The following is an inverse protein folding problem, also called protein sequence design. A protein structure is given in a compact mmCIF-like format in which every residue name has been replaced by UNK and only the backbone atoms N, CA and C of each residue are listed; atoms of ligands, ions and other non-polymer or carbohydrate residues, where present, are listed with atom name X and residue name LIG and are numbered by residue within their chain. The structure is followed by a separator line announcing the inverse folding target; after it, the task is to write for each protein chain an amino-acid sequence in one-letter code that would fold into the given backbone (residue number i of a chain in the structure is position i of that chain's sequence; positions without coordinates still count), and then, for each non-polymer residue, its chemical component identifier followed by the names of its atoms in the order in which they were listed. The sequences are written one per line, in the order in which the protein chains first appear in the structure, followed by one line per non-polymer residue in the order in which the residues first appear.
data_IF_335367039545
#
_entry.id   IF_335367039545
#
_cell.length_a   1.000
_cell.length_b   1.000
_cell.length_c   1.000
_cell.angle_alpha   90.00
_cell.angle_beta   90.00
_cell.angle_gamma   90.00
#
_symmetry.space_group_name_H-M   'P 1'
#
loop_
_entity.id
_entity.type
_entity.pdbx_description
1 polymer ?
#
# COMPACT_ATOMS: atom_id res chain seq x y z
N UNK A 1 7.11 18.75 7.69
CA UNK A 1 5.75 17.50 7.11
C UNK A 1 4.61 18.65 6.33
N UNK A 2 4.66 18.55 5.39
CA UNK A 2 4.72 18.88 3.76
C UNK A 2 3.08 19.11 3.74
N UNK A 3 2.11 18.15 3.94
CA UNK A 3 0.82 17.74 3.94
C UNK A 3 -0.30 18.24 5.28
N UNK A 4 -0.24 18.74 6.18
CA UNK A 4 -0.70 19.19 7.08
C UNK A 4 -2.17 19.92 6.65
N UNK A 5 -3.35 18.83 6.58
CA UNK A 5 -4.91 19.07 6.60
C UNK A 5 -4.92 18.41 5.41
N UNK A 6 -4.30 18.00 4.84
CA UNK A 6 -5.00 17.35 3.41
C UNK A 6 -5.05 15.85 3.20
N UNK A 7 -6.70 15.85 3.36
CA UNK A 7 -7.38 14.25 3.26
C UNK A 7 -6.94 13.24 2.27
N UNK A 8 -6.89 11.77 2.50
CA UNK A 8 -6.73 10.82 2.57
C UNK A 8 -7.32 9.52 2.50
N UNK A 9 -7.90 8.73 1.46
CA UNK A 9 -8.72 7.71 2.08
C UNK A 9 -8.00 7.09 3.36
N UNK A 10 -8.00 6.54 4.03
CA UNK A 10 -7.36 5.63 4.71
C UNK A 10 -7.85 3.73 4.72
N UNK A 11 -8.70 3.60 3.90
CA UNK A 11 -9.65 2.12 3.56
C UNK A 11 -9.85 2.45 2.26
N UNK A 12 -9.91 1.36 1.35
CA UNK A 12 -10.50 1.09 0.69
C UNK A 12 -11.59 0.08 0.82
N UNK A 13 -12.72 0.43 0.51
CA UNK A 13 -14.13 -0.44 0.88
C UNK A 13 -14.47 -1.36 -0.60
N UNK A 14 -14.67 -2.64 -0.26
CA UNK A 14 -15.18 -3.62 -1.55
C UNK A 14 -16.64 -4.05 -1.12
N UNK A 15 -17.01 -3.50 -2.17
CA UNK A 15 -18.99 -4.35 -2.27
C UNK A 15 -18.59 -5.79 -2.63
N UNK A 16 -18.68 -6.55 -0.70
CA UNK A 16 -19.03 -8.15 -0.89
C UNK A 16 -19.85 -8.46 -1.55
N UNK A 17 -21.47 -7.62 -1.75
CA UNK A 17 -22.36 -8.39 -2.54
C UNK A 17 -22.37 -9.04 -3.76
N UNK A 18 -21.72 -7.68 -4.41
CA UNK A 18 -21.10 -7.95 -6.17
C UNK A 18 -20.14 -8.43 -6.37
N UNK A 19 -19.36 -8.60 -5.46
CA UNK A 19 -17.58 -9.11 -5.81
C UNK A 19 -17.75 -10.81 -6.14
N UNK A 20 -16.97 -11.01 -7.19
CA UNK A 20 -16.97 -12.60 -7.64
C UNK A 20 -15.18 -12.35 -8.71
N UNK A 21 -14.90 -13.48 -9.09
CA UNK A 21 -13.61 -13.99 -9.70
C UNK A 21 -13.42 -13.10 -11.01
N UNK A 22 -14.37 -12.45 -11.70
CA UNK A 22 -14.60 -11.52 -12.99
C UNK A 22 -15.39 -10.36 -12.56
N UNK A 23 -15.85 -9.90 -11.09
CA UNK A 23 -16.28 -8.23 -11.39
C UNK A 23 -15.70 -7.97 -9.68
N UNK A 24 -15.71 -7.01 -9.85
CA UNK A 24 -15.25 -6.21 -8.01
C UNK A 24 -15.70 -5.15 -8.04
N UNK A 25 -16.30 -4.35 -7.09
CA UNK A 25 -17.05 -3.08 -7.13
C UNK A 25 -16.12 -2.26 -6.08
N UNK A 26 -15.12 -1.48 -5.82
CA UNK A 26 -14.13 -0.63 -4.70
C UNK A 26 -14.80 0.81 -4.61
N UNK A 27 -14.37 0.76 -3.71
CA UNK A 27 -14.83 2.75 -3.26
C UNK A 27 -14.17 3.35 -2.21
N UNK A 28 -13.12 4.20 -2.14
CA UNK A 28 -12.36 5.04 -1.53
C UNK A 28 -12.82 6.65 -1.43
N UNK A 29 -12.89 7.10 0.23
CA UNK A 29 -12.98 8.36 0.62
C UNK A 29 -12.59 8.58 2.21
N UNK A 30 -11.69 9.61 2.01
CA UNK A 30 -12.42 11.19 2.02
C UNK A 30 -11.38 11.34 0.75
N UNK A 31 -11.41 11.79 -0.33
CA UNK A 31 -10.18 12.44 -1.03
C UNK A 31 -10.71 13.65 -1.31
N UNK A 32 -9.66 14.61 -1.97
CA UNK A 32 -9.82 16.21 -1.43
C UNK A 32 -10.50 16.57 -2.91
N UNK A 33 -10.94 17.30 -3.17
CA UNK A 33 -11.61 17.60 -4.59
C UNK A 33 -11.09 17.80 -5.92
N UNK A 34 -11.24 17.07 -6.95
CA UNK A 34 -10.68 16.83 -8.05
C UNK A 34 -10.19 15.63 -7.77
N UNK A 35 -9.56 15.28 -6.76
CA UNK A 35 -8.19 14.23 -6.90
C UNK A 35 -9.16 12.82 -7.14
N UNK A 36 -10.64 12.60 -6.87
CA UNK A 36 -10.92 11.40 -7.22
C UNK A 36 -11.18 11.26 -8.73
N UNK A 37 -11.19 12.29 -9.36
CA UNK A 37 -10.90 12.21 -10.64
C UNK A 37 -9.77 11.47 -11.60
N UNK A 38 -8.90 12.44 -10.65
CA UNK A 38 -7.27 12.13 -11.09
C UNK A 38 -6.26 10.75 -10.93
N UNK A 39 -6.85 10.59 -9.73
CA UNK A 39 -7.27 9.15 -9.32
C UNK A 39 -7.59 7.88 -10.30
N UNK A 40 -9.00 7.94 -10.17
CA UNK A 40 -9.53 7.20 -11.15
C UNK A 40 -9.63 7.22 -12.29
N UNK A 41 -9.29 8.06 -13.40
CA UNK A 41 -8.63 8.36 -14.62
C UNK A 41 -7.23 7.60 -14.75
N UNK A 42 -6.19 7.72 -13.77
CA UNK A 42 -4.93 7.10 -13.63
C UNK A 42 -5.10 6.00 -13.54
N UNK A 43 -6.08 5.26 -12.84
CA UNK A 43 -6.35 3.71 -12.29
C UNK A 43 -6.83 3.05 -13.11
N UNK A 44 -7.75 3.80 -13.62
CA UNK A 44 -8.74 2.98 -14.98
C UNK A 44 -7.69 3.01 -16.58
N UNK A 45 -7.04 4.17 -16.63
CA UNK A 45 -5.64 4.02 -18.06
C UNK A 45 -4.85 2.44 -17.22
N UNK A 46 -4.20 2.29 -16.44
CA UNK A 46 -3.50 1.80 -15.76
C UNK A 46 -3.97 0.41 -16.11
N UNK A 47 -5.08 0.00 -15.29
CA UNK A 47 -5.80 -1.17 -15.44
C UNK A 47 -5.78 -1.63 -16.62
N UNK A 48 -6.50 -1.27 -17.94
CA UNK A 48 -6.32 -1.32 -19.35
C UNK A 48 -5.54 -1.82 -20.26
N UNK A 49 -4.30 -0.57 -19.34
CA UNK A 49 -3.21 -1.24 -20.56
C UNK A 49 -2.04 -2.07 -20.41
N UNK A 50 -1.67 -1.85 -18.69
CA UNK A 50 -0.33 -2.57 -18.30
C UNK A 50 -0.37 -3.51 -17.39
N UNK A 51 -1.92 -3.97 -17.26
CA UNK A 51 -2.14 -5.13 -15.94
C UNK A 51 -1.56 -6.90 -17.05
N UNK A 52 -0.86 -7.91 -16.58
CA UNK A 52 -0.06 -8.96 -17.62
C UNK A 52 -1.17 -9.89 -17.67
N UNK A 53 -1.38 -10.41 -19.01
CA UNK A 53 -2.15 -11.39 -19.03
C UNK A 53 -1.45 -12.49 -20.26
N UNK A 54 -1.85 -13.66 -20.41
CA UNK A 54 -1.39 -14.45 -21.21
C UNK A 54 -1.99 -14.39 -22.72
N UNK A 55 -1.88 -14.75 -23.97
CA UNK A 55 -2.00 -14.89 -25.09
C UNK A 55 -1.61 -15.50 -25.95
N UNK A 56 -2.37 -16.28 -27.09
CA UNK A 56 -1.77 -17.19 -27.95
C UNK A 56 -1.55 -15.81 -29.34
N UNK A 57 0.27 -16.38 -29.38
CA UNK A 57 0.69 -15.31 -30.32
C UNK A 57 1.10 -15.98 -32.11
N UNK A 58 1.31 -17.14 -31.63
CA UNK A 58 1.36 -17.96 -33.08
C UNK A 58 0.62 -18.81 -32.89
N UNK A 59 0.25 -19.29 -34.40
CA UNK A 59 -0.68 -21.00 -34.54
C UNK A 59 -0.03 -21.53 -35.71
N UNK A 60 0.16 -23.11 -35.73
CA UNK A 60 0.32 -23.83 -36.49
C UNK A 60 -0.63 -24.80 -36.63
N UNK A 61 -1.12 -24.99 -37.80
CA UNK A 61 -2.08 -25.87 -38.27
C UNK A 61 -2.28 -26.79 -39.47
N UNK A 62 -2.31 -27.95 -39.09
CA UNK A 62 -1.60 -29.49 -40.12
C UNK A 62 -2.53 -28.60 -41.53
N UNK A 63 -1.57 -28.73 -42.48
CA UNK A 63 -1.91 -28.91 -43.58
C UNK A 63 -2.29 -27.25 -44.44
N UNK A 64 -2.33 -26.23 -43.49
CA UNK A 64 -2.76 -24.89 -43.25
C UNK A 64 -1.16 -24.16 -43.49
N UNK A 65 -1.13 -23.09 -44.53
CA UNK A 65 -0.40 -22.34 -45.11
C UNK A 65 -0.05 -20.84 -45.17
N UNK A 66 -1.53 -20.03 -44.86
CA UNK A 66 -1.99 -18.84 -44.02
C UNK A 66 -3.06 -18.93 -43.64
N UNK A 67 -3.68 -17.80 -42.98
CA UNK A 67 -4.22 -17.85 -42.23
C UNK A 67 -5.87 -17.79 -43.14
N UNK A 68 -5.60 -17.26 -44.21
CA UNK A 68 -6.99 -17.44 -45.28
C UNK A 68 -7.60 -18.53 -45.93
N UNK A 69 -7.08 -19.69 -45.65
CA UNK A 69 -7.19 -20.97 -45.74
C UNK A 69 -8.09 -21.88 -45.67
N UNK A 70 -9.46 -22.52 -46.38
CA UNK A 70 -9.94 -23.64 -45.75
C UNK A 70 -9.17 -24.62 -45.34
N UNK A 71 -9.68 -25.63 -44.39
CA UNK A 71 -9.25 -26.73 -43.75
C UNK A 71 -10.04 -28.08 -44.17
N UNK A 72 -9.20 -29.50 -44.90
CA UNK A 72 -10.86 -30.25 -44.89
C UNK A 72 -10.89 -31.02 -43.88
N UNK A 73 -12.15 -30.84 -44.15
CA UNK A 73 -12.81 -31.93 -43.02
C UNK A 73 -13.04 -31.16 -41.72
N UNK A 74 -13.22 -29.87 -41.44
CA UNK A 74 -13.29 -29.13 -40.51
C UNK A 74 -14.32 -27.78 -40.99
N UNK A 75 -15.61 -27.51 -40.50
CA UNK A 75 -16.59 -26.38 -41.01
C UNK A 75 -15.92 -25.13 -41.25
N UNK A 76 -14.84 -24.76 -40.24
CA UNK A 76 -14.55 -23.42 -39.65
C UNK A 76 -13.15 -23.41 -40.92
N UNK A 77 -12.49 -22.23 -41.46
CA UNK A 77 -11.55 -22.02 -41.98
C UNK A 77 -10.41 -21.60 -40.50
N UNK A 78 -9.31 -21.46 -41.06
CA UNK A 78 -8.50 -20.94 -39.98
C UNK A 78 -8.82 -19.40 -39.79
N UNK A 79 -9.53 -18.76 -40.23
CA UNK A 79 -9.46 -17.32 -39.84
C UNK A 79 -10.27 -17.26 -38.43
N UNK A 80 -11.11 -18.16 -38.84
CA UNK A 80 -12.57 -18.57 -37.47
C UNK A 80 -11.64 -18.76 -36.27
N UNK A 81 -11.09 -19.73 -36.65
CA UNK A 81 -10.43 -20.64 -35.77
C UNK A 81 -9.35 -19.72 -34.97
N UNK A 82 -8.51 -18.68 -35.45
CA UNK A 82 -7.81 -18.25 -35.11
C UNK A 82 -8.71 -16.83 -34.18
N UNK A 83 -9.61 -16.15 -34.55
CA UNK A 83 -10.44 -15.47 -34.04
C UNK A 83 -11.06 -16.29 -32.98
N UNK A 84 -11.77 -17.77 -32.44
CA UNK A 84 -11.82 -18.25 -31.84
C UNK A 84 -11.16 -18.42 -30.53
N UNK A 85 -10.11 -18.60 -30.82
CA UNK A 85 -8.76 -18.70 -29.74
C UNK A 85 -8.35 -17.30 -28.98
N UNK A 86 -8.19 -16.42 -29.33
CA UNK A 86 -8.08 -15.13 -29.21
C UNK A 86 -9.22 -15.14 -28.17
N UNK A 87 -10.62 -15.62 -27.82
CA UNK A 87 -11.30 -15.55 -26.55
C UNK A 87 -11.34 -16.48 -25.67
N UNK A 88 -9.81 -17.33 -25.72
CA UNK A 88 -10.15 -18.43 -24.61
C UNK A 88 -8.80 -17.34 -23.29
N UNK A 89 -9.81 -17.37 -22.31
CA UNK A 89 -8.97 -16.95 -20.88
C UNK A 89 -8.18 -17.85 -20.61
N UNK A 90 -6.62 -17.80 -20.79
CA UNK A 90 -5.54 -17.98 -20.28
C UNK A 90 -4.90 -17.62 -19.63
N UNK A 91 -4.37 -18.45 -18.21
CA UNK A 91 -3.58 -18.47 -16.81
C UNK A 91 -2.07 -19.29 -17.53
N UNK A 92 -0.98 -18.52 -17.26
CA UNK A 92 0.43 -18.71 -17.43
C UNK A 92 1.25 -18.66 -15.83
N UNK A 93 1.57 -19.63 -15.45
CA UNK A 93 2.20 -19.77 -14.62
C UNK A 93 4.02 -19.78 -15.10
N UNK A 94 4.94 -19.12 -14.50
CA UNK A 94 6.46 -18.93 -14.40
C UNK A 94 6.54 -17.81 -15.79
N UNK A 95 7.26 -18.22 -16.31
CA UNK A 95 8.14 -17.09 -17.64
C UNK A 95 8.50 -17.72 -18.92
N UNK A 96 8.36 -17.24 -19.90
CA UNK A 96 9.17 -17.50 -21.11
C UNK A 96 7.25 -18.00 -22.12
N UNK A 97 8.13 -18.42 -23.74
CA UNK A 97 6.55 -19.00 -23.82
C UNK A 97 6.19 -20.68 -23.76
N UNK A 98 4.97 -20.90 -23.82
CA UNK A 98 4.87 -22.25 -23.98
C UNK A 98 4.11 -23.19 -24.85
N UNK A 99 3.74 -24.36 -25.36
CA UNK A 99 3.46 -25.07 -26.09
C UNK A 99 1.93 -25.40 -25.51
N UNK A 100 1.16 -25.42 -26.57
CA UNK A 100 -0.38 -25.93 -26.56
C UNK A 100 -0.74 -26.80 -27.47
N UNK A 101 -1.45 -27.87 -27.45
CA UNK A 101 -1.45 -28.70 -28.86
C UNK A 101 -3.04 -28.92 -28.15
N UNK A 102 -3.74 -29.20 -30.04
CA UNK A 102 -5.16 -29.51 -29.83
C UNK A 102 -5.30 -30.53 -31.23
N UNK A 103 -5.70 -31.79 -31.10
CA UNK A 103 -5.51 -32.90 -31.19
C UNK A 103 -7.13 -33.82 -31.64
N UNK A 104 -7.80 -33.65 -32.71
CA UNK A 104 -9.12 -34.48 -32.95
C UNK A 104 -9.64 -34.91 -34.02
N UNK A 105 -9.22 -36.33 -34.30
CA UNK A 105 -9.46 -37.52 -35.32
C UNK A 105 -11.27 -37.75 -35.13
N UNK A 106 -12.19 -37.32 -34.65
CA UNK A 106 -13.33 -38.03 -34.30
C UNK A 106 -14.24 -36.46 -34.61
N UNK A 107 -15.06 -36.84 -35.31
CA UNK A 107 -16.51 -35.77 -35.55
C UNK A 107 -17.00 -35.54 -34.61
N UNK A 108 -17.63 -34.41 -34.63
CA UNK A 108 -17.86 -33.72 -32.83
C UNK A 108 -16.95 -32.08 -33.46
N UNK A 109 -18.32 -31.19 -32.04
CA UNK A 109 -17.65 -29.84 -32.00
C UNK A 109 -16.30 -29.99 -30.55
N UNK A 110 -15.45 -29.05 -30.93
CA UNK A 110 -13.87 -29.34 -30.78
C UNK A 110 -14.15 -27.75 -29.03
N UNK A 111 -13.90 -28.27 -28.41
CA UNK A 111 -13.58 -26.85 -27.64
C UNK A 111 -12.46 -26.87 -26.47
N UNK A 112 -11.68 -25.44 -26.14
CA UNK A 112 -11.15 -25.12 -25.08
C UNK A 112 -10.67 -26.27 -24.24
N UNK A 113 -11.59 -27.09 -23.80
CA UNK A 113 -11.05 -27.98 -22.87
C UNK A 113 -10.57 -29.23 -23.40
N UNK A 114 -10.76 -29.41 -24.76
CA UNK A 114 -9.69 -29.94 -25.20
C UNK A 114 -8.19 -29.94 -25.62
N UNK A 115 -8.01 -28.95 -25.18
CA UNK A 115 -6.68 -28.15 -25.15
C UNK A 115 -5.58 -28.61 -24.52
N UNK A 116 -4.53 -29.55 -24.90
CA UNK A 116 -3.74 -30.29 -24.42
C UNK A 116 -2.41 -29.36 -23.55
N UNK A 117 -2.27 -29.01 -22.66
CA UNK A 117 -1.33 -27.67 -22.45
C UNK A 117 -0.12 -28.74 -20.91
N UNK A 118 0.48 -28.10 -20.76
CA UNK A 118 1.38 -27.81 -19.33
C UNK A 118 1.13 -27.62 -18.45
N UNK A 119 1.35 -28.27 -17.10
CA UNK A 119 1.15 -28.20 -16.02
C UNK A 119 0.82 -26.32 -15.36
N UNK A 120 2.17 -25.91 -16.31
CA UNK A 120 2.74 -24.10 -15.85
C UNK A 120 0.79 -23.42 -16.61
N UNK A 121 0.48 -23.92 -17.54
CA UNK A 121 -1.11 -23.27 -18.21
C UNK A 121 -2.30 -23.56 -17.81
N UNK A 122 -3.41 -22.92 -16.86
CA UNK A 122 -4.26 -23.01 -16.88
C UNK A 122 -5.77 -22.22 -17.96
N UNK A 123 -6.68 -22.97 -18.46
CA UNK A 123 -7.46 -23.00 -19.08
C UNK A 123 -8.49 -22.53 -18.36
N UNK A 124 -9.33 -21.06 -18.17
CA UNK A 124 -10.60 -20.91 -17.37
C UNK A 124 -11.52 -20.97 -18.03
N UNK A 125 -11.54 -21.61 -19.10
CA UNK A 125 -12.93 -20.95 -19.58
C UNK A 125 -12.85 -22.72 -20.23
N UNK A 126 -13.17 -23.61 -20.61
CA UNK A 126 -13.16 -25.20 -21.23
C UNK A 126 -14.30 -25.11 -22.27
N UNK A 127 -15.35 -24.23 -22.34
CA UNK A 127 -16.48 -24.14 -23.39
C UNK A 127 -16.76 -23.61 -24.19
N UNK A 128 -15.81 -22.67 -24.62
CA UNK A 128 -15.09 -22.18 -25.78
C UNK A 128 -15.41 -22.54 -26.60
N UNK A 129 -16.44 -22.66 -27.53
CA UNK A 129 -16.01 -23.26 -29.31
C UNK A 129 -14.87 -22.80 -29.67
N UNK A 130 -14.21 -23.29 -30.69
CA UNK A 130 -13.00 -23.70 -31.31
C UNK A 130 -13.97 -24.00 -33.11
N UNK A 131 -14.07 -24.91 -33.48
CA UNK A 131 -14.64 -25.01 -34.65
C UNK A 131 -15.54 -26.86 -34.45
N UNK A 132 -15.87 -27.09 -35.77
CA UNK A 132 -16.43 -28.31 -35.62
C UNK A 132 -15.56 -29.40 -36.50
N UNK A 133 -15.46 -30.51 -36.37
CA UNK A 133 -14.83 -31.66 -36.84
C UNK A 133 -15.84 -32.69 -37.85
N UNK A 134 -16.00 -32.37 -38.89
CA UNK A 134 -16.68 -33.50 -40.12
C UNK A 134 -16.19 -35.00 -39.59
N UNK A 135 -17.42 -36.02 -40.33
CA UNK A 135 -16.55 -37.11 -40.41
C UNK A 135 -15.70 -37.54 -41.29
N UNK A 136 -14.83 -38.12 -40.79
CA UNK A 136 -13.55 -38.89 -41.40
C UNK A 136 -12.52 -37.19 -41.26
N UNK A 137 -12.78 -36.25 -40.76
CA UNK A 137 -12.38 -34.99 -40.82
C UNK A 137 -11.19 -35.39 -39.61
N UNK A 138 -10.05 -34.36 -39.28
CA UNK A 138 -8.66 -34.22 -38.40
C UNK A 138 -8.30 -32.52 -38.52
N UNK A 139 -8.20 -32.71 -37.32
CA UNK A 139 -7.24 -31.26 -36.77
C UNK A 139 -5.56 -31.69 -35.99
N UNK A 140 -5.03 -31.20 -36.50
CA UNK A 140 -3.53 -30.77 -35.33
C UNK A 140 -3.08 -30.01 -35.50
N UNK A 141 -3.08 -29.13 -34.53
CA UNK A 141 -2.31 -27.77 -34.28
C UNK A 141 -1.97 -27.43 -33.10
N UNK A 142 -0.80 -26.76 -33.43
CA UNK A 142 -0.16 -26.21 -32.02
C UNK A 142 -0.01 -24.58 -32.20
N UNK A 143 -0.51 -24.60 -30.71
CA UNK A 143 -0.42 -22.60 -30.31
C UNK A 143 0.91 -22.16 -29.60
N UNK A 144 1.40 -21.55 -29.87
CA UNK A 144 2.45 -20.46 -29.31
C UNK A 144 1.86 -19.64 -28.21
N UNK A 145 2.04 -19.69 -26.46
CA UNK A 145 1.29 -18.82 -25.94
C UNK A 145 2.45 -18.06 -25.08
N UNK A 146 2.39 -17.18 -24.85
CA UNK A 146 3.40 -15.93 -24.21
C UNK A 146 2.22 -14.85 -23.23
N UNK A 147 3.23 -14.48 -21.89
CA UNK A 147 2.94 -13.44 -21.41
C UNK A 147 3.17 -12.33 -22.10
N UNK A 148 2.42 -11.14 -21.41
CA UNK A 148 2.86 -9.61 -22.47
C UNK A 148 1.91 -9.22 -21.30
N UNK A 149 1.59 -7.70 -22.08
CA UNK A 149 0.78 -6.36 -22.01
C UNK A 149 0.13 -5.99 -23.01
N UNK A 150 -0.89 -5.57 -22.66
CA UNK A 150 -1.57 -4.45 -24.13
C UNK A 150 -1.98 -5.43 -24.84
N UNK A 151 -1.76 -4.96 -26.17
CA UNK A 151 -2.05 -5.36 -27.18
C UNK A 151 -0.74 -5.47 -28.81
N UNK A 152 -0.67 -6.58 -28.54
CA UNK A 152 0.86 -6.85 -29.78
C UNK A 152 0.54 -7.21 -31.55
N UNK A 153 0.60 -6.50 -32.32
CA UNK A 153 0.52 -7.05 -33.74
C UNK A 153 1.30 -8.05 -34.19
N UNK A 154 0.78 -9.22 -35.07
CA UNK A 154 1.03 -10.22 -35.64
C UNK A 154 2.45 -9.83 -36.02
N UNK A 155 2.97 -8.84 -36.46
CA UNK A 155 4.07 -8.12 -36.79
C UNK A 155 5.47 -8.58 -36.28
N UNK A 156 4.78 -8.54 -34.86
CA UNK A 156 5.73 -8.17 -33.33
C UNK A 156 5.85 -9.34 -33.06
N UNK A 157 5.10 -10.46 -33.33
CA UNK A 157 4.77 -12.02 -32.30
C UNK A 157 5.63 -12.46 -33.63
N UNK A 158 6.42 -12.70 -35.03
CA UNK A 158 7.19 -12.92 -35.68
C UNK A 158 8.40 -12.79 -35.29
N UNK A 159 8.60 -13.86 -34.18
CA UNK A 159 9.79 -14.29 -33.48
C UNK A 159 10.85 -14.60 -34.41
N UNK A 160 12.46 -15.04 -34.55
CA UNK A 160 13.09 -15.77 -35.02
C UNK A 160 13.44 -16.76 -34.95
N UNK A 161 12.95 -17.39 -33.61
CA UNK A 161 13.10 -18.86 -33.34
C UNK A 161 11.26 -19.38 -34.21
N UNK A 162 10.95 -19.22 -34.12
CA UNK A 162 9.32 -19.20 -34.49
C UNK A 162 9.46 -20.37 -35.99
N UNK A 163 9.16 -21.54 -35.90
CA UNK A 163 9.17 -22.28 -36.84
C UNK A 163 8.66 -22.99 -37.78
N UNK A 164 9.24 -23.08 -39.39
CA UNK A 164 8.30 -23.31 -40.26
C UNK A 164 6.95 -23.65 -40.29
N UNK A 165 5.92 -23.15 -40.92
CA UNK A 165 4.53 -23.21 -40.87
C UNK A 165 3.86 -22.52 -39.77
N UNK A 166 4.30 -21.88 -39.05
CA UNK A 166 3.50 -21.12 -37.90
C UNK A 166 3.18 -19.58 -38.22
N UNK A 167 1.75 -19.33 -38.24
CA UNK A 167 0.84 -18.13 -38.86
C UNK A 167 1.26 -16.82 -37.47
N UNK A 168 1.84 -15.77 -37.56
CA UNK A 168 2.28 -15.31 -35.80
C UNK A 168 0.56 -14.80 -35.89
N UNK A 169 0.13 -14.26 -34.92
CA UNK A 169 -1.77 -13.44 -34.74
C UNK A 169 -1.23 -12.55 -33.80
N UNK A 170 -1.95 -11.30 -33.78
CA UNK A 170 -1.92 -10.30 -33.12
C UNK A 170 -2.47 -10.73 -32.04
N UNK A 171 -2.07 -10.51 -30.94
CA UNK A 171 -2.55 -11.31 -29.13
C UNK A 171 -2.97 -9.87 -28.33
N UNK A 172 -3.99 -9.90 -27.31
CA UNK A 172 -4.69 -9.19 -26.53
C UNK A 172 -4.26 -9.93 -24.87
N UNK A 173 -3.32 -9.46 -24.39
CA UNK A 173 -2.73 -9.77 -22.99
C UNK A 173 -3.10 -9.03 -22.10
N UNK A 174 -4.63 -8.66 -22.45
CA UNK A 174 -4.79 -7.40 -21.48
C UNK A 174 -6.22 -8.26 -20.30
N UNK A 175 -6.05 -8.81 -19.20
CA UNK A 175 -7.35 -9.57 -19.02
C UNK A 175 -8.23 -8.71 -18.54
N UNK A 176 -7.99 -7.25 -17.99
CA UNK A 176 -9.55 -6.69 -18.06
C UNK A 176 -9.88 -6.66 -18.78
N UNK A 177 -11.34 -6.52 -19.25
CA UNK A 177 -12.05 -6.31 -19.85
C UNK A 177 -12.75 -4.63 -20.21
N UNK A 178 -13.15 -4.57 -18.69
CA UNK A 178 -14.12 -2.96 -18.82
C UNK A 178 -13.40 -2.16 -17.42
N UNK A 179 -13.36 -1.27 -17.47
CA UNK A 179 -13.10 -0.34 -15.87
C UNK A 179 -14.00 1.12 -16.47
N UNK A 180 -14.66 1.21 -15.04
CA UNK A 180 -15.63 2.24 -14.91
C UNK A 180 -15.20 2.87 -13.68
N UNK A 181 -15.31 4.14 -13.58
CA UNK A 181 -15.53 4.93 -12.91
C UNK A 181 -16.29 6.08 -12.24
N UNK A 182 -16.43 6.41 -10.59
CA UNK A 182 -17.25 7.36 -10.47
C UNK A 182 -17.11 8.04 -9.40
N UNK A 183 -17.21 9.47 -9.58
CA UNK A 183 -16.74 10.41 -8.52
C UNK A 183 -18.49 10.87 -8.13
N UNK A 184 -18.35 10.74 -6.94
CA UNK A 184 -19.45 11.40 -6.10
C UNK A 184 -19.17 13.01 -4.81
N UNK A 185 -20.11 13.87 -4.67
CA UNK A 185 -19.62 14.52 -3.40
C UNK A 185 -19.68 13.41 -1.94
N UNK A 186 -18.60 13.36 -0.99
CA UNK A 186 -18.74 12.94 -0.09
C UNK A 186 -18.31 13.74 1.25
N UNK A 187 -19.44 13.56 2.34
CA UNK A 187 -19.48 14.75 3.47
C UNK A 187 -18.33 13.59 3.98
N UNK A 188 -17.45 14.78 5.49
CA UNK A 188 -16.56 13.96 6.53
C UNK A 188 -17.24 15.47 7.65
N UNK A 189 -18.11 14.56 8.58
CA UNK A 189 -18.36 15.75 9.89
C UNK A 189 -19.34 16.70 9.12
N UNK A 190 -18.81 18.00 9.10
CA UNK A 190 -19.75 19.16 8.64
C UNK A 190 -19.24 19.50 7.34
N UNK A 191 -18.28 19.20 6.94
CA UNK A 191 -17.65 19.39 5.46
C UNK A 191 -18.32 18.41 4.16
N UNK A 192 -18.42 19.31 2.97
CA UNK A 192 -19.41 18.46 2.11
C UNK A 192 -18.75 18.36 1.10
N UNK A 193 -17.41 18.74 0.20
CA UNK A 193 -16.96 18.60 -0.54
C UNK A 193 -15.62 17.93 -1.23
N UNK A 194 -15.61 17.25 -0.07
CA UNK A 194 -14.91 16.01 -0.60
C UNK A 194 -15.37 14.83 -1.61
N UNK A 195 -14.59 14.37 -2.41
CA UNK A 195 -14.75 13.08 -3.37
C UNK A 195 -14.65 12.12 -2.96
N UNK A 196 -15.97 11.29 -3.32
CA UNK A 196 -15.79 9.43 -2.98
C UNK A 196 -15.42 9.29 -4.08
N UNK A 197 -14.15 8.49 -4.63
CA UNK A 197 -14.39 7.60 -6.01
C UNK A 197 -14.54 6.22 -5.70
N UNK A 198 -15.67 5.49 -6.56
CA UNK A 198 -16.10 4.33 -6.87
C UNK A 198 -15.42 3.93 -8.29
N UNK A 199 -14.55 2.39 -8.54
CA UNK A 199 -14.12 1.83 -9.45
C UNK A 199 -14.95 0.59 -9.81
N UNK A 200 -15.21 0.30 -10.86
CA UNK A 200 -16.03 -1.13 -11.03
C UNK A 200 -14.82 -1.76 -12.22
N UNK A 201 -14.83 -2.34 -11.98
CA UNK A 201 -13.45 -3.88 -12.61
C UNK A 201 -14.32 -4.80 -13.26
N UNK A 202 -14.10 -5.41 -14.22
CA UNK A 202 -14.46 -6.39 -14.87
C UNK A 202 -13.22 -7.17 -15.83
N UNK A 203 -12.97 -8.67 -14.91
CA UNK A 203 -11.52 -9.51 -15.54
C UNK A 203 -12.22 -10.55 -16.61
N UNK A 204 -11.30 -11.19 -17.22
CA UNK A 204 -11.96 -12.48 -17.56
C UNK A 204 -11.41 -14.05 -16.67
N UNK A 205 -11.20 -13.29 -15.22
CA UNK A 205 -11.00 -14.19 -14.41
C UNK A 205 -9.45 -15.02 -14.55
N UNK A 206 -8.16 -14.00 -15.30
CA UNK A 206 -6.83 -14.53 -15.21
C UNK A 206 -6.23 -14.29 -14.20
N UNK A 207 -6.86 -12.98 -13.57
CA UNK A 207 -6.66 -11.99 -12.49
C UNK A 207 -7.71 -11.87 -11.24
N UNK A 208 -7.86 -11.48 -10.66
CA UNK A 208 -8.63 -11.21 -9.66
C UNK A 208 -8.77 -9.87 -9.73
N UNK A 209 -10.40 -8.83 -9.36
CA UNK A 209 -10.66 -7.53 -9.70
C UNK A 209 -9.58 -6.65 -8.46
N UNK A 210 -9.72 -7.17 -7.21
CA UNK A 210 -8.81 -6.83 -6.23
C UNK A 210 -7.13 -6.81 -6.47
N UNK A 211 -6.75 -7.76 -6.98
CA UNK A 211 -5.41 -7.94 -7.18
C UNK A 211 -5.24 -6.94 -8.65
N UNK A 212 -5.89 -6.91 -9.80
CA UNK A 212 -5.62 -5.95 -10.48
C UNK A 212 -5.59 -4.72 -10.16
N UNK A 213 -6.13 -4.59 -9.81
CA UNK A 213 -6.52 -2.86 -9.09
C UNK A 213 -5.31 -2.58 -7.80
N UNK A 214 -4.75 -3.28 -7.03
CA UNK A 214 -3.60 -3.74 -6.34
C UNK A 214 -1.83 -3.35 -7.08
N UNK A 215 -2.23 -4.12 -8.12
CA UNK A 215 -0.99 -3.65 -8.94
C UNK A 215 -0.97 -2.80 -9.93
N UNK A 216 -2.20 -2.27 -10.71
CA UNK A 216 -2.34 -0.77 -11.07
C UNK A 216 -1.90 0.31 -10.37
N UNK A 217 -2.29 0.26 -8.98
CA UNK A 217 -2.41 1.55 -8.17
C UNK A 217 -0.69 1.17 -7.41
N UNK A 218 0.11 0.17 -7.38
CA UNK A 218 1.81 -0.14 -7.27
C UNK A 218 2.32 0.53 -8.26
N UNK A 219 1.69 -0.14 -9.86
CA UNK A 219 2.75 0.49 -10.88
C UNK A 219 2.39 2.41 -11.03
N UNK A 220 1.29 2.59 -10.62
CA UNK A 220 1.41 4.00 -10.72
C UNK A 220 1.98 4.43 -9.80
N UNK A 221 2.32 4.05 -8.51
CA UNK A 221 3.29 4.73 -7.43
C UNK A 221 4.66 4.52 -8.15
N UNK A 222 5.13 3.76 -8.29
CA UNK A 222 6.54 3.08 -9.54
C UNK A 222 7.08 4.00 -9.92
N UNK A 223 5.95 4.66 -11.11
CA UNK A 223 5.88 5.39 -11.98
C UNK A 223 6.16 6.70 -11.81
N UNK A 224 5.62 7.17 -10.53
CA UNK A 224 5.84 8.65 -9.87
C UNK A 224 6.93 8.81 -9.06
N UNK A 225 7.63 7.86 -8.45
CA UNK A 225 8.91 7.83 -8.04
C UNK A 225 10.32 8.91 -8.33
N UNK A 226 9.66 8.60 -9.72
CA UNK A 226 11.01 9.17 -10.21
C UNK A 226 10.83 10.88 -10.23
N UNK A 227 10.00 10.90 -10.28
CA UNK A 227 9.38 12.86 -10.18
C UNK A 227 9.57 13.35 -8.77
N UNK A 228 9.81 13.09 -7.73
CA UNK A 228 10.24 12.88 -6.26
C UNK A 228 11.54 13.12 -6.28
N UNK A 229 11.89 14.45 -5.74
CA UNK A 229 13.29 14.54 -5.81
C UNK A 229 13.57 15.25 -4.50
N UNK A 230 13.60 14.78 -3.31
CA UNK A 230 13.73 14.28 -2.51
C UNK A 230 13.62 12.84 -1.63
N UNK A 231 14.45 13.17 -0.67
CA UNK A 231 14.40 11.96 0.18
C UNK A 231 12.96 11.42 1.06
N UNK A 232 12.33 10.74 0.52
CA UNK A 232 11.47 9.82 1.22
C UNK A 232 11.45 9.69 2.39
N UNK A 233 12.00 10.40 3.23
CA UNK A 233 11.33 9.42 4.73
C UNK A 233 10.15 8.60 5.40
N UNK A 234 9.90 7.62 5.43
CA UNK A 234 8.88 6.69 5.75
C UNK A 234 8.28 7.53 6.50
N UNK A 235 7.21 7.96 6.37
CA UNK A 235 6.19 8.23 7.61
C UNK A 235 5.99 6.83 7.88
N UNK A 236 6.49 6.80 9.02
CA UNK A 236 5.67 5.78 9.92
C UNK A 236 4.54 6.41 10.08
N UNK A 237 3.39 5.26 10.62
CA UNK A 237 2.02 5.84 10.35
C UNK A 237 2.02 6.68 11.56
N UNK A 238 0.89 7.77 11.02
CA UNK A 238 0.66 9.11 12.16
C UNK A 238 -0.96 8.56 11.73
N UNK A 239 -1.42 7.69 12.93
CA UNK A 239 -2.94 7.58 13.44
C UNK A 239 -2.27 8.26 14.84
N UNK A 240 -2.70 9.87 14.92
CA UNK A 240 -2.50 10.61 15.60
C UNK A 240 -2.96 12.46 15.88
N UNK A 241 -3.96 11.82 14.69
CA UNK A 241 -4.99 13.45 14.84
C UNK A 241 -6.25 12.76 14.70
N UNK A 242 -6.71 12.55 16.21
CA UNK A 242 -7.97 12.79 17.03
C UNK A 242 -7.88 14.40 17.93
N UNK A 243 -8.72 15.04 17.42
CA UNK A 243 -8.44 16.37 18.09
C UNK A 243 -9.65 16.06 19.31
N UNK A 244 -8.90 16.74 20.49
CA UNK A 244 -9.11 16.40 22.19
C UNK A 244 -7.98 16.19 23.01
N UNK A 245 -7.62 16.19 24.47
CA UNK A 245 -6.60 16.65 25.08
C UNK A 245 -6.69 15.26 25.94
N UNK A 246 -6.97 13.82 25.40
CA UNK A 246 -6.89 12.65 25.89
C UNK A 246 -4.89 11.79 26.32
N UNK A 247 -4.94 12.52 26.91
CA UNK A 247 -3.71 11.94 27.73
C UNK A 247 -4.63 11.28 28.70
N UNK A 248 -4.49 9.93 27.67
CA UNK A 248 -4.25 8.85 28.98
C UNK A 248 -2.94 8.48 29.38
N UNK A 249 -2.36 9.14 30.36
CA UNK A 249 -1.13 8.95 31.29
C UNK A 249 -1.21 7.47 31.26
N UNK A 250 -0.29 6.95 30.54
CA UNK A 250 0.67 5.18 31.03
C UNK A 250 1.44 5.50 32.18
N UNK A 251 1.76 6.52 32.54
CA UNK A 251 2.28 6.52 33.75
C UNK A 251 1.32 6.04 35.21
N UNK A 252 0.42 6.76 35.26
CA UNK A 252 -0.50 6.17 36.35
C UNK A 252 -1.05 4.86 36.56
N UNK A 253 -0.87 3.83 35.99
CA UNK A 253 -0.83 2.73 36.72
C UNK A 253 0.58 2.00 36.78
N UNK A 254 1.63 3.08 36.28
CA UNK A 254 3.04 2.74 36.81
C UNK A 254 3.19 2.64 38.28
N UNK A 255 4.43 1.32 38.86
CA UNK A 255 4.40 1.31 40.14
C UNK A 255 5.39 2.55 40.54
N UNK A 256 5.27 2.84 41.45
CA UNK A 256 6.11 4.06 42.58
C UNK A 256 7.19 3.37 42.50
N UNK A 257 7.61 1.78 42.36
CA UNK A 257 9.00 1.43 42.32
C UNK A 257 10.20 1.86 41.28
N UNK A 258 9.22 2.30 40.03
CA UNK A 258 9.90 2.68 38.85
C UNK A 258 10.32 4.06 38.77
N UNK A 259 9.87 4.80 39.71
CA UNK A 259 10.41 6.55 40.00
C UNK A 259 11.85 6.13 40.95
N UNK A 260 12.43 7.13 40.36
CA UNK A 260 13.89 7.12 40.55
C UNK A 260 13.75 7.79 41.97
N UNK A 261 13.12 7.58 43.31
CA UNK A 261 13.15 8.26 44.09
C UNK A 261 14.43 7.50 45.05
N UNK A 262 14.84 8.71 46.21
CA UNK A 262 15.86 8.07 47.14
C UNK A 262 15.28 7.28 47.93
N UNK A 263 15.73 6.43 48.76
CA UNK A 263 15.50 5.24 49.43
C UNK A 263 14.52 5.56 50.88
N UNK A 264 14.74 6.83 51.35
CA UNK A 264 13.83 7.56 52.25
C UNK A 264 12.59 7.26 51.61
N UNK A 265 12.25 8.57 50.27
CA UNK A 265 10.88 8.63 50.07
C UNK A 265 10.06 7.23 49.38
N UNK A 266 10.80 6.09 48.83
CA UNK A 266 10.49 5.11 48.27
C UNK A 266 9.68 4.49 49.45
N UNK A 267 10.81 4.47 50.83
CA UNK A 267 10.10 3.93 52.21
C UNK A 267 8.85 4.39 52.58
N UNK A 268 9.09 5.46 52.49
CA UNK A 268 7.58 6.26 53.10
C UNK A 268 6.37 6.35 52.38
N UNK A 269 6.48 5.93 51.07
CA UNK A 269 5.50 5.76 50.05
C UNK A 269 5.17 3.95 50.53
N UNK A 270 5.87 3.25 50.35
CA UNK A 270 5.79 1.88 50.58
C UNK A 270 4.69 1.45 52.31
N UNK A 271 5.51 2.20 53.25
CA UNK A 271 4.98 2.32 54.41
C UNK A 271 3.08 3.05 54.61
N UNK A 272 2.99 4.25 53.50
CA UNK A 272 1.82 4.62 53.30
C UNK A 272 0.28 3.58 52.37
N UNK A 273 1.05 2.63 52.28
CA UNK A 273 0.39 2.13 50.91
C UNK A 273 0.34 2.49 49.75
N UNK A 274 0.83 3.13 49.53
CA UNK A 274 0.74 3.81 47.69
C UNK A 274 1.56 3.24 46.77
N UNK A 275 1.47 2.28 46.01
CA UNK A 275 1.93 1.42 45.16
C UNK A 275 2.14 1.98 43.58
N UNK A 276 1.10 2.65 43.42
CA UNK A 276 0.71 3.31 41.96
C UNK A 276 1.09 4.78 41.70
N UNK A 277 1.64 5.23 40.89
CA UNK A 277 1.27 6.95 40.51
C UNK A 277 0.11 7.50 40.53
N UNK A 278 -0.80 6.36 40.47
CA UNK A 278 -2.66 7.21 40.07
C UNK A 278 -3.06 7.32 41.68
N UNK A 279 -2.54 6.33 42.87
CA UNK A 279 -2.54 6.84 44.31
C UNK A 279 -2.17 7.84 44.68
N UNK A 280 -0.42 7.85 44.54
CA UNK A 280 0.11 9.60 44.37
C UNK A 280 -0.29 10.77 44.50
N UNK A 281 -0.90 10.67 43.16
CA UNK A 281 -1.40 11.91 42.82
C UNK A 281 -2.90 12.38 43.30
N UNK A 282 -3.52 11.20 43.79
CA UNK A 282 -4.95 11.54 44.32
C UNK A 282 -4.42 12.36 46.24
N UNK A 283 -3.15 12.31 46.40
CA UNK A 283 -2.74 12.59 48.13
C UNK A 283 -2.26 14.21 47.97
N UNK A 284 -3.34 14.85 48.78
CA UNK A 284 -2.97 16.25 49.16
C UNK A 284 -1.26 16.88 49.93
N UNK A 285 -0.47 17.58 49.70
CA UNK A 285 0.61 17.52 50.47
C UNK A 285 0.76 17.57 51.79
N UNK A 286 -0.67 18.05 52.13
CA UNK A 286 -1.10 18.33 53.95
C UNK A 286 -0.89 16.40 54.49
N UNK A 287 -1.42 15.56 53.66
CA UNK A 287 -1.68 14.49 54.18
C UNK A 287 -0.48 13.82 54.02
N UNK A 288 0.75 13.61 52.59
CA UNK A 288 1.85 13.44 52.53
C UNK A 288 2.88 14.04 53.98
N UNK A 289 2.69 14.95 54.54
CA UNK A 289 3.54 15.13 55.35
C UNK A 289 3.13 14.96 56.81
N UNK A 290 1.89 14.39 56.76
CA UNK A 290 1.47 13.47 58.41
C UNK A 290 1.79 11.78 58.15
N UNK A 291 2.37 11.35 57.12
CA UNK A 291 2.85 9.84 56.77
C UNK A 291 4.11 9.91 57.58
N UNK A 292 3.98 8.78 58.45
CA UNK A 292 5.38 8.71 59.24
C UNK A 292 6.73 8.48 58.60
N UNK A 293 7.63 9.69 59.34
CA UNK A 293 9.01 9.76 58.95
C UNK A 293 9.02 10.52 57.41
N UNK A 294 8.22 10.70 56.89
CA UNK A 294 7.91 11.91 55.46
C UNK A 294 8.56 13.18 55.92
N UNK A 295 9.51 13.53 55.18
CA UNK A 295 9.87 14.90 55.51
C UNK A 295 9.84 16.03 54.24
N UNK A 296 9.86 17.70 54.20
CA UNK A 296 9.88 18.42 53.26
C UNK A 296 11.04 18.17 52.28
N UNK A 297 11.94 17.52 52.14
CA UNK A 297 12.97 16.96 51.44
C UNK A 297 12.34 16.30 50.45
N UNK A 298 11.55 14.86 50.71
CA UNK A 298 11.16 13.55 50.00
C UNK A 298 9.89 14.64 49.78
N UNK A 299 9.18 15.51 49.80
CA UNK A 299 8.32 15.92 49.71
C UNK A 299 8.22 16.68 48.30
N UNK A 300 9.71 17.40 48.28
CA UNK A 300 10.06 18.18 46.86
C UNK A 300 10.70 17.03 46.02
N UNK A 301 11.44 16.33 46.20
CA UNK A 301 11.97 15.34 45.36
C UNK A 301 10.70 14.50 44.79
N UNK A 302 9.63 14.47 45.13
CA UNK A 302 8.22 13.83 44.61
C UNK A 302 7.46 14.84 43.67
N UNK A 303 7.42 16.25 44.11
CA UNK A 303 7.00 17.16 43.36
C UNK A 303 7.77 17.26 41.82
N UNK A 304 9.15 16.96 41.74
CA UNK A 304 10.02 17.70 40.83
C UNK A 304 9.59 16.14 39.85
N UNK A 305 10.12 15.41 40.07
CA UNK A 305 9.44 13.87 39.32
C UNK A 305 8.00 13.95 38.60
N UNK A 306 7.25 14.01 39.45
CA UNK A 306 6.01 14.51 39.42
C UNK A 306 5.53 15.49 37.91
N UNK A 307 6.07 16.56 38.23
CA UNK A 307 6.31 17.69 37.49
C UNK A 307 6.96 17.24 35.92
N UNK A 308 7.95 16.51 36.01
CA UNK A 308 8.70 16.23 34.66
C UNK A 308 7.40 15.26 34.27
N UNK A 309 6.66 14.86 34.80
CA UNK A 309 5.49 13.43 34.17
C UNK A 309 4.07 15.11 33.86
N UNK A 310 4.16 15.94 33.92
CA UNK A 310 3.09 16.69 33.79
C UNK A 310 1.73 16.06 34.92
N UNK A 311 2.47 15.99 36.40
CA UNK A 311 1.49 15.80 37.24
C UNK A 311 1.46 16.48 38.61
N UNK A 312 0.77 16.22 39.11
CA UNK A 312 0.58 16.90 40.88
C UNK A 312 -0.25 16.46 42.15
N UNK A 313 0.20 16.71 43.07
CA UNK A 313 -0.40 16.15 44.25
C UNK A 313 -1.63 16.90 44.42
N UNK A 314 -2.85 16.01 45.03
CA UNK A 314 -3.90 16.45 45.26
C UNK A 314 -5.09 16.20 43.88
N UNK A 315 -4.65 15.96 42.16
CA UNK A 315 -5.36 15.92 41.22
C UNK A 315 -6.81 14.48 41.76
N UNK A 316 -7.85 14.59 40.80
CA UNK A 316 -8.94 14.19 41.01
C UNK A 316 -8.96 13.01 39.70
N UNK A 317 -8.98 11.87 39.59
CA UNK A 317 -8.93 10.83 38.67
C UNK A 317 -10.76 10.94 38.15
N UNK A 318 -11.41 11.51 37.03
CA UNK A 318 -12.64 10.73 36.47
C UNK A 318 -13.31 9.53 35.97
N UNK A 319 -14.11 9.58 36.15
CA UNK A 319 -14.84 8.10 35.47
C UNK A 319 -14.12 7.71 34.25
N UNK A 320 -13.57 8.57 33.38
CA UNK A 320 -13.37 7.85 32.64
C UNK A 320 -11.17 7.65 32.58
N UNK A 321 -10.66 7.76 33.96
CA UNK A 321 -9.26 7.69 34.24
C UNK A 321 -8.48 8.73 33.81
N UNK A 322 -8.79 10.03 33.70
CA UNK A 322 -7.56 11.05 33.42
C UNK A 322 -7.74 12.17 34.88
N UNK A 323 -6.77 12.58 34.99
CA UNK A 323 -6.21 13.26 36.57
C UNK A 323 -6.44 15.06 36.11
N UNK A 324 -7.73 15.06 36.41
CA UNK A 324 -8.52 16.31 36.70
C UNK A 324 -7.76 17.34 37.42
N UNK A 325 -6.93 18.60 37.66
CA UNK A 325 -6.58 19.52 38.55
C UNK A 325 -7.06 20.10 39.61
N UNK A 326 -6.71 19.83 40.91
CA UNK A 326 -7.77 19.55 42.11
C UNK A 326 -7.95 21.05 42.28
N UNK A 327 -9.06 21.27 43.29
CA UNK A 327 -9.27 22.59 43.16
C UNK A 327 -7.79 23.88 44.36
N UNK A 328 -7.19 23.28 44.28
CA UNK A 328 -6.07 23.92 44.96
C UNK A 328 -4.72 24.16 43.86
N UNK A 329 -4.93 23.57 43.04
CA UNK A 329 -3.66 23.31 41.80
C UNK A 329 -4.04 24.69 41.31
N UNK A 330 -3.77 25.78 41.73
CA UNK A 330 -3.72 27.31 40.61
C UNK A 330 -2.34 27.60 40.70
N UNK A 331 -1.47 27.75 40.62
CA UNK A 331 -0.63 27.83 40.09
C UNK A 331 -0.51 28.86 38.65
N UNK A 332 -0.62 29.97 38.86
CA UNK A 332 -0.96 30.65 37.52
C UNK A 332 0.82 30.99 36.59
N UNK A 333 0.25 30.81 35.13
CA UNK A 333 1.70 30.07 33.91
C UNK A 333 2.27 31.39 34.20
N UNK A 334 2.52 32.58 34.93
CA UNK A 334 2.97 33.66 34.70
C UNK A 334 4.86 33.42 35.85
N UNK A 335 4.47 32.38 36.24
CA UNK A 335 5.80 31.96 37.44
C UNK A 335 6.46 30.61 36.98
N UNK A 336 6.31 30.43 35.77
CA UNK A 336 7.51 29.43 35.16
C UNK A 336 8.41 30.26 34.50
N UNK A 337 8.48 31.25 33.81
CA UNK A 337 9.20 31.99 33.34
C UNK A 337 10.55 32.82 33.94
N UNK A 338 10.21 32.62 35.21
CA UNK A 338 11.34 33.65 36.51
C UNK A 338 12.66 32.60 36.67
N UNK A 339 11.95 31.35 36.42
CA UNK A 339 13.39 30.39 37.24
C UNK A 339 14.37 30.13 36.14
N UNK A 340 14.45 30.73 35.34
CA UNK A 340 15.69 30.46 34.15
C UNK A 340 16.50 31.56 33.67
N UNK A 341 16.54 32.57 35.44
CA UNK A 341 17.09 33.97 35.04
C UNK A 341 18.49 33.75 36.29
N UNK A 342 20.12 33.83 35.41
CA UNK A 342 21.31 33.52 36.42
C UNK A 342 21.68 32.72 36.62
N UNK A 343 22.62 31.87 36.21
CA UNK A 343 24.08 31.64 36.40
C UNK A 343 24.49 31.60 35.42
N UNK A 344 25.75 32.66 35.50
CA UNK A 344 27.21 32.74 35.37
C UNK A 344 27.93 31.58 35.16
N UNK A 345 28.80 31.18 34.25
CA UNK A 345 30.41 30.20 34.45
C UNK A 345 30.73 29.64 32.56
N UNK A 346 31.23 31.00 32.49
CA UNK A 346 32.88 30.77 32.10
C UNK A 346 33.70 29.40 31.87
N UNK A 347 34.70 29.97 31.02
CA UNK A 347 36.01 28.99 30.44
C UNK A 347 35.59 28.23 29.35
N UNK A 348 36.66 28.82 27.95
CA UNK A 348 36.99 28.06 26.68
C UNK A 348 36.54 27.66 25.60
N UNK A 349 36.87 27.70 24.62
CA UNK A 349 38.12 27.97 23.88
C UNK A 349 38.59 28.53 22.67
N UNK A 350 40.02 29.05 22.51
CA UNK A 350 40.16 29.88 21.01
C UNK A 350 40.20 29.19 20.21
N UNK A 351 39.95 30.24 18.98
CA UNK A 351 40.36 29.59 17.64
C UNK A 351 40.65 31.02 17.17
N UNK A 352 42.03 31.40 16.32
CA UNK A 352 42.85 32.51 15.68
C UNK A 352 42.18 32.37 14.19
N UNK A 353 41.46 33.79 13.81
CA UNK A 353 41.17 34.00 12.24
C UNK A 353 42.71 34.67 12.35
N UNK A 354 43.73 34.29 11.37
CA UNK A 354 44.43 35.41 10.70
C UNK A 354 44.92 34.73 9.49
N UNK A 355 45.21 35.89 8.10
CA UNK A 355 45.27 35.58 7.37
C UNK A 355 46.78 35.01 6.71
N UNK A 356 47.03 34.46 5.62
CA UNK A 356 48.60 33.99 5.61
C UNK A 356 48.39 34.20 3.50
N UNK A 357 48.70 35.42 3.45
CA UNK A 357 49.02 35.84 1.65
C UNK A 357 50.28 35.13 0.99
N UNK A 358 50.59 35.79 0.03
CA UNK A 358 51.93 35.65 -1.14
C UNK A 358 51.94 34.12 -1.72
N UNK A 359 52.13 34.31 -2.74
CA UNK A 359 52.96 33.13 -3.48
C UNK A 359 53.94 33.65 -4.85
N UNK A 360 55.26 33.58 -4.88
CA UNK A 360 56.32 33.38 -5.48
C UNK A 360 57.21 32.53 -5.94
N UNK A 361 57.87 32.06 -7.52
CA UNK A 361 58.81 31.64 -8.05
C UNK A 361 58.88 29.95 -7.50
N UNK A 362 58.76 29.63 -8.99
CA UNK A 362 59.58 29.07 -9.49
C UNK A 362 61.43 28.24 -9.38
N UNK A 363 61.91 27.24 -9.46
CA UNK A 363 62.11 26.18 -11.04
C UNK A 363 62.64 25.12 -10.21
N UNK A 364 63.10 23.66 -11.73
CA UNK A 364 63.26 24.02 -12.74
C UNK A 364 63.21 22.35 -13.25
N UNK A 365 62.71 22.03 -14.48
CA UNK A 365 63.07 21.22 -15.94
C UNK A 365 63.34 19.77 -15.80
N UNK A 366 62.72 18.85 -17.01
CA UNK A 366 63.00 17.65 -17.66
C UNK A 366 63.70 16.45 -17.16
N UNK A 367 63.35 15.48 -17.32
CA UNK A 367 63.18 14.55 -18.45
C UNK A 367 62.19 13.75 -18.39
#
# INVERSE_FOLDING_TARGET
MLWRGFQKPKRLAVDTETLTDKYGKFSAQPFERGFGTTVGNALRRTLLSSIEGAAVTAVRIEGVLHEFQSITGVVEDATDIILNLKQIPFKLAGDGPKALYLRADAAGVITSGQIEADGDVEILDKNVYICTVSEGGKIDMEMRLKRGRGYISADKNFDSDLGLGFIPVDSVHSPVRKVNYLVEAARLGQITDYDKLTIEIWTNGTVLPADALGLSAKLLKDHMTIFINFEEELEAGHDGLHDGPAIRNENLNRSVEELELSVRSYNCLKNANIATIGELIQKTEAEMLKTKNFGRKSLNEIKEILAQMGLSLGMKIDENGNPQPGPTSVLPAATLAASFGNFDDDDDEDEDDEDFDLPVANESENF
#
